data_IF_368016024222
#
_entry.id   IF_368016024222
#
_cell.length_a   1.000
_cell.length_b   1.000
_cell.length_c   1.000
_cell.angle_alpha   90.00
_cell.angle_beta   90.00
_cell.angle_gamma   90.00
#
_symmetry.space_group_name_H-M   'P 1'
#
loop_
_entity.id
_entity.type
_entity.pdbx_description
1 polymer ?
#
# COMPACT_ATOMS: atom_id res chain seq x y z
N UNK A 1 11.06 -4.23 17.96
CA UNK A 1 11.50 -3.24 17.03
C UNK A 1 12.63 -4.55 16.46
N UNK A 2 11.98 -4.49 15.49
CA UNK A 2 12.83 -5.37 14.20
C UNK A 2 13.78 -5.01 13.58
N UNK A 3 15.11 -5.86 12.84
CA UNK A 3 15.83 -5.69 12.40
C UNK A 3 15.65 -4.50 11.23
N UNK A 4 14.74 -4.19 11.03
CA UNK A 4 14.27 -3.06 9.62
C UNK A 4 14.65 -1.48 10.49
N UNK A 5 14.19 -1.09 11.35
CA UNK A 5 14.19 -0.29 12.04
C UNK A 5 15.17 0.21 12.49
N UNK A 6 16.69 -0.87 12.55
CA UNK A 6 17.81 -1.15 12.94
C UNK A 6 18.83 -0.71 11.64
N UNK A 7 17.93 -1.40 10.32
CA UNK A 7 18.84 -1.04 9.24
C UNK A 7 18.26 0.47 8.67
N UNK A 8 17.13 0.95 8.72
CA UNK A 8 16.74 2.26 8.56
C UNK A 8 17.83 3.25 9.17
N UNK A 9 18.07 3.16 10.72
CA UNK A 9 18.96 4.29 11.63
C UNK A 9 19.96 3.60 10.99
N UNK A 10 20.64 2.92 10.40
CA UNK A 10 22.17 2.94 10.06
C UNK A 10 22.13 3.61 8.72
N UNK A 11 21.64 3.72 7.74
CA UNK A 11 21.62 4.13 6.26
C UNK A 11 21.34 5.60 6.69
N UNK A 12 19.87 5.77 7.53
CA UNK A 12 20.10 6.87 8.41
C UNK A 12 21.34 7.78 8.47
N UNK A 13 21.90 7.23 9.49
CA UNK A 13 23.32 7.42 10.31
C UNK A 13 24.43 7.65 9.06
N UNK A 14 24.34 6.75 8.21
CA UNK A 14 25.31 6.86 6.83
C UNK A 14 25.08 8.01 6.28
N UNK A 15 23.67 8.57 5.77
CA UNK A 15 23.44 9.43 4.95
C UNK A 15 23.89 10.69 5.99
N UNK A 16 23.65 10.57 6.70
CA UNK A 16 23.80 11.99 7.76
C UNK A 16 25.55 12.10 8.02
N UNK A 17 26.10 11.51 8.12
CA UNK A 17 27.61 11.49 8.19
C UNK A 17 28.20 11.82 6.89
N UNK A 18 27.65 11.29 5.61
CA UNK A 18 28.35 12.14 4.31
C UNK A 18 27.78 13.07 4.27
N UNK A 19 26.65 13.56 4.70
CA UNK A 19 26.13 14.93 4.72
C UNK A 19 27.04 16.04 5.73
N UNK A 20 27.19 15.81 6.59
CA UNK A 20 28.11 16.56 8.03
C UNK A 20 29.34 16.32 6.79
N UNK A 21 30.13 15.63 6.63
CA UNK A 21 31.11 15.84 5.83
C UNK A 21 31.27 16.95 5.05
N UNK A 22 30.17 16.62 4.19
CA UNK A 22 30.45 17.40 2.83
C UNK A 22 30.01 19.06 3.08
N UNK A 23 29.51 19.36 4.25
CA UNK A 23 29.39 20.58 4.58
C UNK A 23 29.94 21.42 5.03
N UNK A 24 30.89 20.38 5.95
CA UNK A 24 32.11 20.73 7.23
C UNK A 24 33.24 20.86 5.88
N UNK A 25 33.58 20.21 4.80
CA UNK A 25 34.71 20.76 3.78
C UNK A 25 34.12 22.03 2.91
N UNK A 26 32.65 22.41 2.60
CA UNK A 26 32.40 23.93 1.89
C UNK A 26 32.86 25.06 3.03
N UNK A 27 32.19 24.68 4.19
CA UNK A 27 32.52 25.90 5.23
C UNK A 27 33.64 26.81 5.44
N UNK A 28 34.85 26.12 4.72
CA UNK A 28 36.05 26.99 4.92
C UNK A 28 36.14 28.17 3.67
N UNK A 29 35.81 27.78 2.66
CA UNK A 29 35.74 28.37 1.27
C UNK A 29 34.58 29.21 0.95
N UNK A 30 33.36 29.13 2.40
CA UNK A 30 31.65 30.82 2.12
C UNK A 30 32.45 31.96 3.08
N UNK A 31 33.36 31.36 4.13
CA UNK A 31 34.26 32.59 4.91
C UNK A 31 32.39 32.70 6.27
N UNK A 32 32.93 33.45 7.56
CA UNK A 32 32.15 33.64 8.47
C UNK A 32 31.35 34.61 8.27
N UNK A 33 31.30 35.48 7.53
CA UNK A 33 30.63 36.60 7.31
C UNK A 33 28.77 36.72 7.34
N UNK A 34 28.89 35.53 6.30
CA UNK A 34 27.49 35.36 5.39
C UNK A 34 26.89 34.14 6.13
N UNK A 35 25.98 34.04 7.17
CA UNK A 35 25.24 33.14 7.96
C UNK A 35 24.27 32.97 6.83
N UNK A 36 23.72 33.86 6.40
CA UNK A 36 22.58 33.66 5.37
C UNK A 36 22.87 32.59 4.01
N UNK A 37 23.94 32.96 4.03
CA UNK A 37 24.71 31.77 2.90
C UNK A 37 24.60 30.42 3.09
N UNK A 38 25.29 30.41 4.16
CA UNK A 38 25.79 29.18 5.04
C UNK A 38 24.26 28.46 4.91
N UNK A 39 23.19 28.87 5.43
CA UNK A 39 21.75 28.65 5.79
C UNK A 39 21.02 28.03 4.66
N UNK A 40 20.96 29.14 3.04
CA UNK A 40 20.59 28.84 2.05
C UNK A 40 21.37 28.11 1.46
N UNK A 41 22.73 27.28 1.10
CA UNK A 41 23.40 26.26 0.79
C UNK A 41 23.20 24.89 1.46
N UNK A 42 22.90 25.05 3.15
CA UNK A 42 22.36 24.00 4.13
C UNK A 42 21.24 23.37 3.52
N UNK A 43 20.54 23.98 3.11
CA UNK A 43 19.32 24.10 2.67
C UNK A 43 18.95 23.27 1.24
N UNK A 44 19.52 23.78 0.48
CA UNK A 44 19.63 23.47 -1.11
C UNK A 44 20.16 22.35 -1.21
N UNK A 45 21.38 21.91 -0.34
CA UNK A 45 22.04 20.81 -0.19
C UNK A 45 21.58 19.22 0.07
N UNK A 46 20.91 19.96 1.65
CA UNK A 46 19.89 19.15 2.04
C UNK A 46 18.56 18.88 1.20
N UNK A 47 17.89 19.04 0.51
CA UNK A 47 17.11 19.28 -0.35
C UNK A 47 17.31 18.38 -1.40
N UNK A 48 18.57 18.54 -2.42
CA UNK A 48 19.13 17.31 -2.97
C UNK A 48 19.46 15.89 -2.63
N UNK A 49 20.13 16.29 -1.09
CA UNK A 49 21.02 15.29 -0.95
C UNK A 49 19.32 14.12 -0.79
N UNK A 50 18.34 14.86 0.36
CA UNK A 50 16.70 14.35 0.12
C UNK A 50 16.24 13.75 -0.91
N UNK A 51 16.54 14.71 -1.60
CA UNK A 51 15.69 13.78 -3.16
C UNK A 51 17.01 12.50 -3.91
N UNK A 52 18.17 12.79 -3.76
CA UNK A 52 18.51 12.03 -4.97
C UNK A 52 19.08 10.37 -3.68
N UNK A 53 18.71 10.76 -2.50
CA UNK A 53 19.12 9.67 -1.57
C UNK A 53 18.31 8.96 -1.17
N UNK A 54 17.22 9.77 -0.29
CA UNK A 54 16.10 9.38 0.84
C UNK A 54 14.92 9.05 -0.43
N UNK A 55 14.62 9.72 -1.61
CA UNK A 55 13.56 9.53 -2.30
C UNK A 55 13.34 8.33 -2.61
N UNK A 56 14.13 7.59 -3.26
CA UNK A 56 14.69 5.95 -3.78
C UNK A 56 14.24 5.05 -2.79
N UNK A 57 14.73 4.71 -1.62
CA UNK A 57 14.46 4.40 -0.57
C UNK A 57 13.44 3.95 0.11
N UNK A 58 12.38 5.77 0.17
CA UNK A 58 11.27 5.65 0.39
C UNK A 58 10.00 4.77 -0.50
N UNK A 59 10.54 5.05 -1.64
CA UNK A 59 9.86 3.96 -3.09
C UNK A 59 9.49 2.38 -2.31
N UNK A 60 10.65 2.04 -1.59
CA UNK A 60 10.73 0.55 -1.57
C UNK A 60 10.74 0.79 -0.29
N UNK A 61 10.59 1.11 0.91
CA UNK A 61 10.16 0.81 2.49
C UNK A 61 8.78 0.01 1.97
N UNK A 62 7.59 0.81 1.17
CA UNK A 62 6.02 0.08 1.31
C UNK A 62 6.47 -1.16 0.62
N UNK A 63 6.80 -2.01 -0.12
CA UNK A 63 7.10 -3.38 -0.71
C UNK A 63 8.23 -3.95 0.33
N UNK A 64 9.12 -3.49 0.57
CA UNK A 64 10.53 -4.10 1.89
C UNK A 64 9.25 -4.68 2.96
N UNK A 65 8.68 -3.67 3.58
CA UNK A 65 8.02 -3.43 4.58
C UNK A 65 6.57 -4.72 4.48
N UNK A 66 5.76 -4.65 3.25
CA UNK A 66 5.19 -5.72 2.53
C UNK A 66 5.67 -7.39 2.57
N UNK A 67 6.81 -7.24 2.31
CA UNK A 67 7.45 -8.65 1.96
C UNK A 67 7.55 -9.43 3.00
N UNK A 68 8.21 -8.34 4.22
CA UNK A 68 8.61 -9.00 5.33
C UNK A 68 7.40 -9.56 6.20
N UNK A 69 6.01 -8.93 6.62
CA UNK A 69 5.07 -8.71 6.95
C UNK A 69 4.88 -10.33 6.72
N UNK A 70 4.39 -10.14 5.02
CA UNK A 70 3.61 -11.62 4.33
C UNK A 70 4.18 -12.92 4.62
N UNK A 71 5.92 -12.82 4.71
CA UNK A 71 6.68 -13.81 4.73
C UNK A 71 6.97 -14.27 6.05
N UNK A 72 6.99 -13.41 7.32
CA UNK A 72 7.05 -13.94 8.78
C UNK A 72 5.37 -14.24 9.19
N UNK A 73 3.90 -13.65 8.79
CA UNK A 73 2.95 -14.16 9.09
C UNK A 73 2.70 -15.66 9.14
N UNK A 74 2.07 -15.94 10.19
CA UNK A 74 1.25 -17.12 9.68
C UNK A 74 -0.23 -17.23 10.16
N UNK A 75 -0.69 -15.94 10.01
CA UNK A 75 -2.56 -16.17 9.97
C UNK A 75 -3.23 -16.02 8.75
N UNK A 76 -3.86 -16.18 8.45
CA UNK A 76 -4.99 -16.03 7.15
C UNK A 76 -5.80 -14.94 6.55
N UNK A 77 -4.96 -14.27 5.34
CA UNK A 77 -6.06 -13.47 5.17
C UNK A 77 -7.55 -14.26 3.90
N UNK A 78 -8.16 -13.34 3.89
CA UNK A 78 -9.11 -13.24 2.92
C UNK A 78 -8.97 -12.32 1.58
N UNK A 79 -8.91 -13.19 0.40
CA UNK A 79 -8.77 -12.25 -0.69
C UNK A 79 -10.12 -12.42 -1.91
N UNK A 80 -10.74 -11.28 -1.82
CA UNK A 80 -12.31 -11.46 -2.45
C UNK A 80 -11.93 -11.13 -4.38
N UNK A 81 -12.48 -12.12 -4.94
CA UNK A 81 -12.85 -12.00 -6.00
C UNK A 81 -13.88 -12.12 -7.18
N UNK A 82 -14.22 -11.50 -8.25
CA UNK A 82 -15.11 -11.39 -8.97
C UNK A 82 -14.70 -12.12 -10.50
N UNK A 83 -15.40 -13.29 -10.73
CA UNK A 83 -15.29 -14.19 -11.73
C UNK A 83 -16.57 -13.83 -12.53
N UNK A 84 -15.84 -13.58 -14.15
CA UNK A 84 -17.14 -13.86 -15.07
C UNK A 84 -18.04 -15.23 -15.30
N UNK A 85 -19.31 -14.66 -15.21
CA UNK A 85 -20.22 -15.95 -15.70
C UNK A 85 -20.18 -16.69 -17.14
N UNK A 86 -19.34 -15.85 -17.27
CA UNK A 86 -18.81 -16.66 -18.91
C UNK A 86 -18.29 -17.67 -18.88
N UNK A 87 -17.73 -17.90 -17.32
CA UNK A 87 -16.24 -19.14 -17.06
C UNK A 87 -17.43 -20.18 -16.11
N UNK A 88 -17.16 -21.32 -16.38
CA UNK A 88 -17.74 -22.20 -15.85
C UNK A 88 -17.20 -22.56 -14.34
N UNK A 89 -17.60 -21.62 -13.38
CA UNK A 89 -17.38 -20.95 -12.04
C UNK A 89 -17.24 -22.26 -11.17
N UNK A 90 -17.92 -23.11 -11.25
CA UNK A 90 -17.33 -24.59 -10.23
C UNK A 90 -16.32 -25.17 -10.82
N UNK A 91 -16.17 -25.31 -12.08
CA UNK A 91 -14.69 -25.59 -12.51
C UNK A 91 -13.41 -24.68 -11.91
N UNK A 92 -13.60 -23.53 -12.01
CA UNK A 92 -12.93 -22.79 -11.38
C UNK A 92 -12.56 -22.90 -10.49
N UNK A 93 -13.67 -22.95 -9.27
CA UNK A 93 -13.90 -22.80 -7.81
C UNK A 93 -12.68 -24.35 -7.22
N UNK A 94 -12.87 -25.23 -8.39
CA UNK A 94 -12.05 -26.62 -7.87
C UNK A 94 -10.86 -26.75 -8.44
N UNK A 95 -10.53 -26.12 -9.55
CA UNK A 95 -9.17 -25.56 -9.94
C UNK A 95 -8.33 -24.34 -8.66
N UNK A 96 -9.13 -23.87 -8.32
CA UNK A 96 -8.71 -22.77 -7.27
C UNK A 96 -7.98 -23.75 -6.18
N UNK A 97 -9.52 -24.09 -5.60
CA UNK A 97 -9.06 -25.46 -4.34
C UNK A 97 -7.80 -25.92 -4.41
N UNK A 98 -7.30 -26.14 -5.62
CA UNK A 98 -6.20 -26.90 -5.59
C UNK A 98 -4.52 -26.13 -5.41
N UNK A 99 -5.01 -24.57 -5.75
CA UNK A 99 -3.75 -23.92 -5.45
C UNK A 99 -2.63 -23.69 -4.07
N UNK A 100 -1.90 -24.17 -4.19
CA UNK A 100 -0.94 -24.11 -2.59
C UNK A 100 -1.07 -23.06 -2.14
N UNK A 101 -1.75 -22.93 -0.95
CA UNK A 101 -1.65 -21.96 -0.11
C UNK A 101 -3.19 -21.74 0.38
N UNK A 102 -4.15 -21.89 -0.54
CA UNK A 102 -5.40 -21.94 -0.17
C UNK A 102 -6.20 -22.28 0.35
N UNK A 103 -6.69 -22.44 1.47
CA UNK A 103 -7.44 -22.99 2.84
C UNK A 103 -8.88 -23.60 2.51
N UNK A 104 -9.45 -22.80 1.74
CA UNK A 104 -10.73 -22.65 1.41
C UNK A 104 -11.03 -21.66 0.30
N UNK A 105 -11.87 -21.80 -0.92
CA UNK A 105 -12.74 -21.10 -1.32
C UNK A 105 -14.35 -21.49 -1.69
N UNK A 106 -14.75 -20.27 -1.31
CA UNK A 106 -16.31 -19.86 -1.64
C UNK A 106 -17.31 -19.27 -2.21
N UNK A 107 -18.23 -19.25 -3.45
CA UNK A 107 -19.09 -18.66 -3.90
C UNK A 107 -19.81 -17.73 -2.47
N UNK A 108 -19.83 -16.54 -2.44
CA UNK A 108 -20.35 -15.81 -1.80
C UNK A 108 -21.91 -14.98 -2.33
N UNK A 109 -21.69 -14.25 -3.43
CA UNK A 109 -23.27 -13.98 -4.14
C UNK A 109 -22.61 -13.94 -6.04
N UNK A 110 -23.81 -13.11 -6.12
CA UNK A 110 -23.90 -13.10 -7.68
C UNK A 110 -24.17 -11.77 -7.88
N UNK A 111 -23.90 -11.03 -8.76
CA UNK A 111 -24.39 -9.53 -8.95
C UNK A 111 -24.83 -9.75 -10.66
N UNK A 112 -26.22 -9.09 -10.80
CA UNK A 112 -26.20 -9.38 -12.03
C UNK A 112 -27.15 -7.94 -12.30
N UNK A 113 -26.46 -7.63 -13.63
CA UNK A 113 -26.89 -6.22 -14.47
C UNK A 113 -27.89 -6.29 -14.95
N UNK A 114 -29.40 -5.44 -14.94
CA UNK A 114 -30.18 -5.77 -16.56
C UNK A 114 -30.55 -4.62 -16.65
N UNK A 115 -31.26 -4.64 -17.77
CA UNK A 115 -32.19 -3.54 -17.91
C UNK A 115 -33.14 -2.37 -16.66
N UNK A 116 -33.02 -1.02 -16.86
CA UNK A 116 -33.78 -0.84 -15.37
C UNK A 116 -35.03 -1.79 -15.23
N UNK A 117 -35.46 -1.62 -14.37
CA UNK A 117 -36.39 -1.63 -13.22
C UNK A 117 -37.23 -0.59 -13.33
N UNK A 118 -38.89 -0.61 -13.26
CA UNK A 118 -39.58 -0.17 -12.76
C UNK A 118 -39.61 0.12 -11.85
N UNK A 119 -40.39 0.98 -11.07
CA UNK A 119 -40.30 1.50 -8.94
C UNK A 119 -41.29 0.56 -8.79
N UNK A 120 -42.24 0.18 -9.60
CA UNK A 120 -43.25 -0.86 -9.04
C UNK A 120 -42.63 -2.44 -8.85
N UNK A 121 -41.32 -2.59 -9.66
CA UNK A 121 -41.04 -4.08 -9.80
C UNK A 121 -39.55 -3.90 -8.61
N UNK A 122 -39.35 -2.82 -7.79
CA UNK A 122 -37.80 -2.90 -7.10
C UNK A 122 -38.73 -3.54 -5.31
N UNK A 123 -39.86 -3.25 -4.75
CA UNK A 123 -40.41 -3.53 -3.85
C UNK A 123 -40.93 -5.37 -4.01
N UNK A 124 -41.03 -5.72 -4.99
CA UNK A 124 -41.48 -6.96 -4.96
C UNK A 124 -40.32 -8.07 -5.73
N UNK A 125 -39.72 -7.64 -6.25
CA UNK A 125 -38.87 -8.55 -7.33
C UNK A 125 -38.17 -9.44 -6.61
N UNK A 126 -37.09 -8.74 -5.85
CA UNK A 126 -36.46 -10.06 -4.93
C UNK A 126 -36.99 -11.26 -4.30
N UNK A 127 -38.07 -10.92 -3.58
CA UNK A 127 -39.30 -12.06 -3.19
C UNK A 127 -39.75 -13.34 -4.05
N UNK A 128 -39.98 -12.57 -5.60
CA UNK A 128 -40.46 -12.98 -6.86
C UNK A 128 -39.33 -13.87 -7.21
N UNK A 129 -38.11 -13.15 -7.55
CA UNK A 129 -37.33 -14.00 -7.58
C UNK A 129 -36.73 -15.54 -6.73
N UNK A 130 -36.54 -14.80 -5.38
CA UNK A 130 -36.37 -15.91 -4.65
C UNK A 130 -37.69 -17.35 -4.21
N UNK A 131 -39.33 -16.98 -4.95
CA UNK A 131 -39.99 -17.93 -4.71
C UNK A 131 -40.10 -18.44 -6.30
N UNK A 132 -39.74 -18.01 -7.66
CA UNK A 132 -39.94 -18.62 -8.95
C UNK A 132 -38.10 -19.24 -9.20
N UNK A 133 -37.12 -19.28 -8.00
CA UNK A 133 -36.01 -19.64 -8.86
C UNK A 133 -35.58 -20.52 -7.31
N UNK A 134 -35.56 -21.89 -7.09
CA UNK A 134 -35.45 -22.95 -6.21
C UNK A 134 -33.78 -22.66 -5.74
N UNK A 135 -32.87 -22.47 -6.51
CA UNK A 135 -31.29 -22.20 -6.21
C UNK A 135 -30.63 -21.18 -6.10
N UNK A 136 -32.33 -20.07 -5.27
CA UNK A 136 -31.41 -18.92 -5.29
C UNK A 136 -32.42 -18.91 -3.53
N UNK A 137 -31.26 -18.52 -2.73
CA UNK A 137 -31.40 -18.64 -1.17
C UNK A 137 -32.29 -17.08 -1.18
N UNK A 138 -31.60 -15.91 -1.29
CA UNK A 138 -32.23 -14.52 -1.38
C UNK A 138 -31.45 -13.61 -2.46
N UNK A 139 -32.46 -12.68 -2.73
CA UNK A 139 -32.30 -11.30 -3.92
C UNK A 139 -32.43 -10.02 -3.10
N UNK A 140 -31.41 -9.18 -3.24
CA UNK A 140 -31.74 -7.73 -3.29
C UNK A 140 -31.01 -6.66 -3.77
N UNK A 141 -31.87 -5.85 -4.55
CA UNK A 141 -32.03 -4.81 -5.40
C UNK A 141 -31.17 -3.69 -4.83
N UNK A 142 -30.14 -3.72 -5.52
CA UNK A 142 -28.87 -2.17 -4.87
C UNK A 142 -29.25 -1.57 -5.76
N UNK A 143 -29.49 -1.33 -6.94
CA UNK A 143 -29.87 -0.23 -8.00
C UNK A 143 -30.89 -0.41 -8.88
N UNK A 144 -31.58 0.47 -9.36
CA UNK A 144 -32.69 0.78 -10.52
C UNK A 144 -32.30 -0.96 -11.55
N UNK A 145 -31.00 -1.47 -11.48
CA UNK A 145 -30.62 -2.06 -12.85
C UNK A 145 -29.88 -3.06 -12.17
N UNK A 146 -29.63 -3.59 -10.95
CA UNK A 146 -28.70 -3.85 -10.37
C UNK A 146 -29.03 -4.94 -9.14
N UNK A 147 -29.34 -6.19 -9.54
CA UNK A 147 -29.31 -7.63 -8.31
C UNK A 147 -28.60 -8.17 -8.02
N UNK A 148 -28.22 -8.45 -6.45
CA UNK A 148 -27.49 -9.27 -5.79
C UNK A 148 -28.19 -10.36 -5.55
N UNK A 149 -27.47 -11.56 -5.83
CA UNK A 149 -28.39 -12.66 -5.63
C UNK A 149 -27.57 -14.17 -4.98
N UNK A 150 -27.41 -14.37 -3.91
CA UNK A 150 -27.15 -15.65 -2.91
C UNK A 150 -27.93 -16.70 -3.67
N UNK A 151 -26.85 -17.94 -3.68
CA UNK A 151 -27.28 -19.32 -4.08
C UNK A 151 -27.45 -20.11 -2.67
N UNK A 152 -28.41 -21.25 -3.10
CA UNK A 152 -28.13 -22.03 -1.69
C UNK A 152 -26.73 -22.83 -2.25
N UNK A 153 -26.39 -23.70 -0.38
CA UNK A 153 -25.17 -24.98 -0.90
C UNK A 153 -25.81 -25.53 -1.85
N UNK A 154 -24.38 -26.03 -2.80
CA UNK A 154 -24.73 -26.81 -3.58
C UNK A 154 -25.60 -26.73 -4.83
N UNK A 155 -26.24 -25.58 -5.32
CA UNK A 155 -26.63 -24.70 -6.49
C UNK A 155 -25.53 -24.56 -7.79
N UNK A 156 -25.58 -24.85 -8.74
CA UNK A 156 -24.87 -24.34 -10.04
C UNK A 156 -24.69 -23.05 -9.93
N UNK A 157 -24.07 -21.95 -10.37
CA UNK A 157 -24.02 -20.68 -10.30
C UNK A 157 -24.53 -20.11 -11.91
N UNK A 158 -23.91 -21.04 -13.20
CA UNK A 158 -24.29 -21.07 -14.28
C UNK A 158 -25.91 -21.19 -14.52
N UNK A 159 -26.34 -22.54 -14.06
CA UNK A 159 -27.90 -22.87 -13.85
C UNK A 159 -28.77 -21.73 -13.61
N UNK A 160 -28.19 -21.47 -12.28
CA UNK A 160 -28.96 -20.52 -11.40
C UNK A 160 -29.23 -19.21 -12.14
N UNK A 161 -28.61 -18.86 -12.71
CA UNK A 161 -28.38 -17.61 -13.54
C UNK A 161 -29.29 -17.13 -14.76
N UNK A 162 -29.09 -18.94 -15.52
CA UNK A 162 -29.98 -18.84 -16.61
C UNK A 162 -31.49 -19.09 -16.79
N UNK A 163 -31.57 -19.60 -15.46
CA UNK A 163 -33.01 -19.64 -14.89
C UNK A 163 -33.84 -18.45 -14.48
N UNK A 164 -33.05 -17.24 -13.58
CA UNK A 164 -33.13 -16.19 -13.73
C UNK A 164 -33.55 -15.51 -14.93
N UNK A 165 -32.20 -15.70 -15.63
CA UNK A 165 -32.42 -14.84 -17.31
C UNK A 165 -34.33 -15.14 -17.82
N UNK A 166 -33.83 -16.77 -18.20
CA UNK A 166 -35.26 -16.91 -18.80
C UNK A 166 -36.60 -16.52 -18.00
N UNK A 167 -36.79 -16.54 -16.55
CA UNK A 167 -37.40 -16.35 -16.07
C UNK A 167 -37.96 -14.28 -15.72
N UNK A 168 -36.70 -13.92 -15.38
CA UNK A 168 -36.73 -12.30 -16.25
C UNK A 168 -37.12 -11.93 -17.45
N UNK A 169 -37.00 -12.47 -18.12
CA UNK A 169 -37.59 -12.19 -19.73
C UNK A 169 -38.65 -12.63 -19.94
N UNK A 170 -39.44 -13.74 -18.85
CA UNK A 170 -40.58 -14.03 -19.39
C UNK A 170 -41.77 -13.15 -18.72
N UNK A 171 -41.40 -12.66 -17.55
CA UNK A 171 -42.41 -12.13 -16.45
C UNK A 171 -42.49 -10.60 -16.86
N UNK A 172 -41.31 -9.92 -17.38
CA UNK A 172 -40.96 -8.61 -17.43
C UNK A 172 -40.37 -8.17 -18.20
N UNK A 173 -40.16 -8.67 -19.61
CA UNK A 173 -39.49 -8.73 -20.72
C UNK A 173 -37.93 -7.88 -20.17
N UNK A 174 -37.23 -8.23 -19.28
CA UNK A 174 -36.14 -7.89 -18.80
C UNK A 174 -34.86 -8.68 -19.35
N UNK A 175 -33.57 -8.21 -19.90
CA UNK A 175 -32.57 -8.56 -20.46
C UNK A 175 -31.47 -8.53 -19.21
N UNK A 176 -30.85 -9.72 -19.04
CA UNK A 176 -29.38 -9.57 -18.18
C UNK A 176 -28.46 -9.20 -19.39
N UNK A 177 -27.81 -7.96 -18.76
CA UNK A 177 -26.35 -7.55 -19.80
C UNK A 177 -25.30 -8.19 -19.59
N UNK A 178 -25.24 -8.32 -18.17
CA UNK A 178 -23.82 -9.01 -17.85
C UNK A 178 -24.47 -9.65 -16.37
N UNK A 179 -23.46 -10.60 -16.17
CA UNK A 179 -23.47 -11.02 -14.58
C UNK A 179 -22.01 -11.19 -13.92
N UNK A 180 -22.06 -11.56 -12.88
CA UNK A 180 -20.64 -11.79 -12.29
C UNK A 180 -20.88 -12.76 -10.43
N UNK A 181 -19.96 -13.10 -10.71
CA UNK A 181 -19.79 -14.26 -8.96
C UNK A 181 -18.81 -14.11 -8.34
N UNK A 182 -19.05 -13.37 -6.78
CA UNK A 182 -18.30 -12.58 -5.98
C UNK A 182 -17.76 -13.90 -5.49
N UNK A 183 -16.59 -14.35 -5.03
CA UNK A 183 -16.22 -15.51 -4.21
C UNK A 183 -15.17 -14.61 -3.26
N UNK A 184 -14.93 -15.55 -2.36
CA UNK A 184 -14.48 -15.28 -1.08
C UNK A 184 -13.47 -16.54 -0.99
N UNK A 185 -11.93 -16.24 -1.04
CA UNK A 185 -10.94 -17.06 -0.61
C UNK A 185 -10.08 -17.20 0.23
N UNK A 186 -9.90 -18.06 1.70
CA UNK A 186 -8.77 -18.33 2.83
C UNK A 186 -7.92 -18.51 2.31
N UNK A 187 -6.97 -17.97 2.35
CA UNK A 187 -5.23 -17.87 2.23
C UNK A 187 -4.44 -17.72 3.20
N UNK A 188 -3.24 -18.53 3.39
CA UNK A 188 -2.16 -18.14 3.82
C UNK A 188 -1.51 -16.86 3.66
N UNK A 189 -1.54 -16.11 4.58
CA UNK A 189 -0.69 -14.88 4.31
C UNK A 189 0.44 -14.94 3.50
N UNK A 190 1.19 -15.72 4.41
CA UNK A 190 2.93 -16.15 3.78
C UNK A 190 2.74 -16.25 1.89
N UNK A 191 1.66 -16.76 1.41
CA UNK A 191 1.44 -17.30 0.19
C UNK A 191 0.56 -16.39 -0.64
N UNK A 192 0.49 -15.54 -0.26
CA UNK A 192 -0.88 -14.47 -0.63
C UNK A 192 -0.54 -14.10 -2.14
N UNK A 193 0.57 -13.53 -2.56
CA UNK A 193 1.11 -13.21 -3.81
C UNK A 193 0.76 -13.89 -4.36
N UNK A 194 1.41 -15.44 -4.69
CA UNK A 194 1.37 -16.11 -6.04
C UNK A 194 0.03 -16.96 -5.24
N UNK A 195 -0.60 -16.48 -4.84
CA UNK A 195 -1.95 -17.52 -4.81
C UNK A 195 -2.78 -15.79 -5.37
N UNK A 196 -3.02 -14.53 -5.42
CA UNK A 196 -3.42 -13.53 -6.12
C UNK A 196 -2.94 -13.47 -7.52
N UNK A 197 -1.77 -13.61 -7.79
CA UNK A 197 -0.93 -13.73 -8.97
C UNK A 197 -2.36 -15.04 -9.72
N UNK A 198 -1.83 -16.42 -9.00
CA UNK A 198 -2.35 -17.43 -10.07
C UNK A 198 -4.24 -17.38 -9.96
N UNK A 199 -4.59 -16.60 -9.18
CA UNK A 199 -6.10 -16.36 -9.22
C UNK A 199 -6.66 -15.57 -10.33
N UNK A 200 -5.62 -14.41 -10.46
CA UNK A 200 -6.01 -13.54 -11.20
C UNK A 200 -6.03 -13.25 -13.13
N UNK A 201 -6.17 -14.67 -12.71
CA UNK A 201 -5.36 -15.10 -14.47
C UNK A 201 -6.97 -14.79 -15.17
N UNK A 202 -8.07 -15.67 -14.71
CA UNK A 202 -9.16 -16.12 -15.33
C UNK A 202 -10.33 -15.27 -14.08
N UNK A 203 -9.89 -14.55 -13.28
CA UNK A 203 -10.95 -13.65 -12.26
C UNK A 203 -10.08 -12.14 -11.73
N UNK A 204 -10.79 -11.03 -11.67
CA UNK A 204 -10.69 -10.48 -10.90
C UNK A 204 -10.24 -10.16 -9.06
N UNK A 205 -9.24 -10.09 -8.97
CA UNK A 205 -8.83 -9.70 -6.94
C UNK A 205 -9.55 -8.47 -6.76
N UNK A 206 -10.45 -8.08 -6.45
CA UNK A 206 -11.48 -7.12 -6.02
C UNK A 206 -10.91 -6.86 -4.77
N UNK A 207 -9.98 -7.02 -3.53
CA UNK A 207 -9.48 -6.70 -2.09
C UNK A 207 -9.03 -7.92 -1.74
N UNK A 208 -7.65 -7.82 -0.38
CA UNK A 208 -7.45 -8.68 0.45
C UNK A 208 -7.80 -8.05 1.91
N UNK A 209 -8.33 -8.56 2.51
CA UNK A 209 -8.61 -8.40 4.34
C UNK A 209 -8.11 -9.42 4.96
N UNK A 210 -7.24 -8.81 6.19
CA UNK A 210 -6.67 -9.86 7.20
C UNK A 210 -5.52 -9.09 8.07
N UNK A 211 -5.32 -9.53 9.11
CA UNK A 211 -4.35 -9.05 10.03
C UNK A 211 -3.26 -8.85 9.80
N UNK A 212 -2.46 -9.00 8.49
CA UNK A 212 -1.29 -9.00 7.96
C UNK A 212 -1.61 -7.87 6.95
N UNK A 213 -2.43 -7.97 6.43
CA UNK A 213 -3.21 -6.88 5.23
C UNK A 213 -3.21 -5.96 6.32
N UNK A 214 -3.86 -5.40 7.38
CA UNK A 214 -4.11 -4.08 8.51
C UNK A 214 -2.76 -3.72 8.97
N UNK A 215 -1.53 -4.38 9.46
CA UNK A 215 -0.46 -4.03 9.43
C UNK A 215 0.47 -3.67 8.57
N UNK A 216 0.23 -4.01 6.68
CA UNK A 216 0.84 -3.11 5.85
C UNK A 216 0.38 -2.21 5.49
N UNK A 217 -0.81 -2.00 5.55
CA UNK A 217 -1.94 -0.64 5.57
C UNK A 217 -1.55 0.41 6.50
N UNK A 218 -1.65 -0.13 7.90
CA UNK A 218 -0.70 0.79 8.59
C UNK A 218 0.50 0.83 8.62
N UNK A 219 1.17 0.54 8.54
CA UNK A 219 2.45 1.24 7.92
C UNK A 219 2.60 2.20 6.76
N UNK A 220 1.76 2.06 5.57
CA UNK A 220 1.18 2.67 4.53
C UNK A 220 1.03 3.68 5.01
N UNK A 221 0.12 3.71 5.74
CA UNK A 221 -0.43 5.20 6.59
C UNK A 221 0.37 6.01 7.25
N UNK A 222 1.80 5.81 7.94
CA UNK A 222 2.06 6.28 9.13
C UNK A 222 3.72 6.64 8.04
N UNK A 223 4.15 5.95 6.83
CA UNK A 223 4.98 6.68 6.26
C UNK A 223 4.40 7.77 5.24
N UNK A 224 5.56 8.90 6.32
CA UNK A 224 5.18 10.24 5.80
C UNK A 224 5.46 10.91 4.26
N UNK A 225 4.91 11.78 3.84
CA UNK A 225 5.43 12.13 2.47
C UNK A 225 6.20 12.35 1.81
N UNK A 226 7.24 11.88 0.21
CA UNK A 226 8.08 11.70 -0.01
C UNK A 226 8.58 13.31 0.52
N UNK A 227 7.96 14.78 0.13
CA UNK A 227 7.70 15.85 0.25
C UNK A 227 8.27 16.59 1.24
N UNK A 228 7.55 15.86 2.43
CA UNK A 228 7.64 16.04 3.57
C UNK A 228 9.04 15.64 4.42
N UNK A 229 9.70 14.63 3.72
CA UNK A 229 10.55 14.49 4.04
C UNK A 229 11.88 14.88 3.51
N UNK A 230 12.23 15.28 2.01
CA UNK A 230 12.62 16.17 1.14
C UNK A 230 12.62 17.55 2.25
N UNK A 231 11.63 18.05 2.51
CA UNK A 231 12.06 19.43 3.21
C UNK A 231 12.50 19.52 4.43
N UNK A 232 12.31 18.35 5.29
CA UNK A 232 13.13 17.70 6.58
C UNK A 232 14.61 17.68 6.23
N UNK A 233 14.67 17.07 5.31
CA UNK A 233 16.69 16.92 4.71
C UNK A 233 17.13 18.55 4.75
N UNK A 234 16.33 19.11 4.10
CA UNK A 234 16.58 20.76 3.88
C UNK A 234 16.76 20.85 5.59
N UNK A 235 15.89 21.38 6.11
CA UNK A 235 16.19 21.49 7.33
C UNK A 235 17.65 21.00 8.27
N UNK A 236 17.51 19.44 8.24
CA UNK A 236 18.97 19.00 8.65
C UNK A 236 19.88 19.46 8.25
N UNK A 237 19.81 19.87 6.55
CA UNK A 237 20.90 20.70 6.00
C UNK A 237 21.27 21.91 6.84
N UNK A 238 20.31 22.93 7.12
CA UNK A 238 20.30 23.75 7.61
C UNK A 238 21.12 23.20 9.40
N UNK A 239 20.64 22.90 10.23
CA UNK A 239 21.35 22.41 10.90
C UNK A 239 23.04 21.98 10.91
N UNK A 240 23.49 21.19 9.83
CA UNK A 240 24.56 20.80 9.97
C UNK A 240 25.62 22.15 9.50
N UNK A 241 24.96 22.49 8.45
CA UNK A 241 25.84 23.90 7.80
C UNK A 241 26.27 24.97 9.40
N UNK A 242 25.34 25.07 10.45
CA UNK A 242 25.18 26.08 11.35
C UNK A 242 26.60 25.42 11.81
N UNK A 243 26.16 23.69 12.57
CA UNK A 243 27.09 22.95 13.42
C UNK A 243 28.70 23.55 12.51
N UNK A 244 28.69 23.26 11.50
CA UNK A 244 30.30 23.28 10.86
C UNK A 244 30.43 24.90 10.80
N UNK A 245 29.65 25.74 11.26
CA UNK A 245 29.92 27.26 11.34
C UNK A 245 30.78 27.22 13.25
N UNK A 246 29.73 26.67 13.94
CA UNK A 246 30.12 26.55 15.08
C UNK A 246 31.77 25.61 15.77
N UNK A 247 32.40 25.03 14.67
CA UNK A 247 33.31 24.68 14.83
C UNK A 247 34.19 24.74 14.38
N UNK A 248 34.04 25.42 13.66
CA UNK A 248 35.26 26.16 12.52
C UNK A 248 35.33 27.64 13.29
N UNK A 249 34.20 27.71 13.96
CA UNK A 249 34.54 29.10 14.95
C UNK A 249 35.46 28.93 16.31
N UNK A 250 35.22 27.57 16.90
CA UNK A 250 35.84 27.35 18.28
C UNK A 250 37.33 26.67 17.92
N UNK A 251 37.59 25.98 16.64
CA UNK A 251 39.07 25.79 15.94
C UNK A 251 39.74 27.27 15.75
N UNK A 252 38.98 28.41 15.48
CA UNK A 252 39.63 30.01 14.94
C UNK A 252 40.13 29.93 16.74
N UNK A 253 39.31 30.16 17.77
CA UNK A 253 39.37 30.24 19.02
C UNK A 253 40.89 29.67 19.49
N UNK A 254 40.63 28.30 19.20
CA UNK A 254 41.77 27.48 20.13
C UNK A 254 43.10 27.90 19.27
N UNK A 255 43.05 27.95 17.50
CA UNK A 255 44.42 28.39 17.10
C UNK A 255 44.90 29.54 17.59
N UNK A 256 44.25 30.91 17.89
CA UNK A 256 44.48 32.16 18.50
C UNK A 256 44.93 31.65 20.03
N UNK A 257 44.15 31.03 20.52
CA UNK A 257 44.74 30.83 21.95
C UNK A 257 46.38 29.81 22.36
N UNK A 258 46.44 29.34 20.87
CA UNK A 258 47.92 28.84 20.98
C UNK A 258 48.98 29.36 20.92
N UNK A 259 48.22 30.20 19.57
CA UNK A 259 49.59 31.33 19.78
C UNK A 259 49.96 32.42 20.08
N UNK A 260 48.83 32.49 20.99
CA UNK A 260 48.94 33.65 22.08
C UNK A 260 50.07 32.95 23.40
N UNK A 261 49.37 32.01 23.65
CA UNK A 261 50.44 30.88 24.40
C UNK A 261 52.10 30.83 23.88
N UNK A 262 52.00 30.93 22.54
CA UNK A 262 53.66 30.46 21.84
C UNK A 262 54.13 31.96 21.77
N UNK A 263 53.43 32.87 21.09
CA UNK A 263 54.65 34.03 21.80
C UNK A 263 54.24 34.60 22.97
N UNK A 264 54.21 34.03 24.00
CA UNK A 264 54.25 34.33 25.55
C UNK A 264 55.56 33.49 26.09
N UNK A 265 55.59 32.43 25.59
CA UNK A 265 57.25 31.56 25.55
C UNK A 265 58.49 32.11 24.77
N UNK A 266 58.18 33.04 23.71
CA UNK A 266 59.30 33.56 22.74
C UNK A 266 59.53 34.84 23.31
N UNK A 267 58.86 35.37 24.23
CA UNK A 267 59.16 36.79 25.22
C UNK A 267 59.76 36.57 26.46
N UNK A 268 59.73 35.27 27.16
CA UNK A 268 60.15 34.91 28.49
C UNK A 268 61.90 34.28 28.14
N UNK A 269 62.10 34.82 27.16
CA UNK A 269 64.00 33.73 26.37
C UNK A 269 64.54 35.03 26.20
#
# INVERSE_FOLDING_TARGET
>A
MGSIAVLLMVILFIVLMVFVFSTALLTPIIGKKNLLFVVSIGFIVGIIGGAFFISPIMDDIPGIATAFYVSTSSDSAVVNLDISTNLDINQYLDNARKIDGIKNIQLTSMTVKTTPFSDAWKATLPNRIVAGNKDIKSAQMTSSDTIVVQLKDGANPQDAIKKLDDWLMLIAAIDIKYSMAHASAQVESSKIFGVSDALSKDAVVTGVQGPTQDKINYIKSIIPNKTDIIILCGFIGIIVGLAGLFIDTLSGIFGDFKDRMRKKEDKGK
#
